data_IF_358838077663
#
_entry.id   IF_358838077663
#
_cell.length_a   1.000
_cell.length_b   1.000
_cell.length_c   1.000
_cell.angle_alpha   90.00
_cell.angle_beta   90.00
_cell.angle_gamma   90.00
#
_symmetry.space_group_name_H-M   'P 1'
#
loop_
_entity.id
_entity.type
_entity.pdbx_description
1 polymer ?
#
# COMPACT_ATOMS: atom_id res chain seq x y z
N UNK A 1 -8.81 -1.11 -20.65
CA UNK A 1 -9.97 -0.74 -19.51
C UNK A 1 -9.51 -2.50 -18.36
N UNK A 2 -9.62 -2.29 -17.44
CA UNK A 2 -9.16 -3.07 -16.42
C UNK A 2 -10.35 -4.40 -16.24
N UNK A 3 -11.73 -3.83 -17.07
CA UNK A 3 -12.38 -4.74 -16.48
C UNK A 3 -12.27 -5.80 -18.08
N UNK A 4 -11.51 -5.27 -19.19
CA UNK A 4 -11.62 -5.72 -20.60
C UNK A 4 -10.29 -6.71 -20.54
N UNK A 5 -9.29 -6.73 -19.19
CA UNK A 5 -8.47 -7.46 -18.65
C UNK A 5 -8.62 -8.91 -18.34
N UNK A 6 -9.65 -8.47 -17.15
CA UNK A 6 -10.32 -9.43 -16.87
C UNK A 6 -11.27 -10.47 -17.46
N UNK A 7 -11.58 -10.02 -18.61
CA UNK A 7 -12.71 -10.57 -19.74
C UNK A 7 -11.60 -11.70 -20.53
N UNK A 8 -10.22 -10.65 -20.74
CA UNK A 8 -9.56 -11.29 -21.96
C UNK A 8 -9.00 -12.24 -21.06
N UNK A 9 -8.63 -12.36 -19.77
CA UNK A 9 -7.77 -13.52 -19.16
C UNK A 9 -9.00 -15.10 -18.93
N UNK A 10 -10.09 -14.12 -18.92
CA UNK A 10 -11.31 -15.23 -18.64
C UNK A 10 -11.78 -16.40 -20.03
N UNK A 11 -11.59 -15.66 -21.01
CA UNK A 11 -12.43 -16.02 -22.76
C UNK A 11 -10.68 -16.15 -23.74
N UNK A 12 -9.94 -15.88 -23.59
CA UNK A 12 -9.14 -15.82 -24.36
C UNK A 12 -7.80 -16.65 -24.32
N UNK A 13 -8.01 -18.26 -25.13
CA UNK A 13 -6.80 -19.04 -24.68
C UNK A 13 -5.21 -18.49 -24.84
N UNK A 14 -4.38 -17.14 -25.70
CA UNK A 14 -3.44 -16.77 -25.09
C UNK A 14 -2.88 -15.97 -24.10
N UNK A 15 -4.27 -15.68 -23.77
CA UNK A 15 -4.14 -14.85 -22.44
C UNK A 15 -3.98 -16.07 -20.95
N UNK A 16 -5.10 -16.99 -20.97
CA UNK A 16 -5.26 -17.59 -20.21
C UNK A 16 -3.50 -18.78 -20.19
N UNK A 17 -3.01 -19.21 -21.59
CA UNK A 17 -1.82 -19.96 -21.19
C UNK A 17 -0.77 -18.89 -21.10
N UNK A 18 -0.57 -17.51 -21.30
CA UNK A 18 0.54 -17.06 -20.83
C UNK A 18 0.68 -16.20 -19.56
N UNK A 19 -0.84 -16.65 -18.83
CA UNK A 19 -0.76 -16.25 -17.41
C UNK A 19 -0.32 -15.19 -16.71
N UNK A 20 -0.40 -14.08 -17.51
CA UNK A 20 0.09 -12.51 -17.61
C UNK A 20 -0.29 -12.01 -16.20
N UNK A 21 0.70 -11.01 -15.27
CA UNK A 21 0.30 -10.04 -14.91
C UNK A 21 0.11 -9.13 -15.06
N UNK A 22 -0.83 -7.97 -14.91
CA UNK A 22 -1.24 -6.51 -15.15
C UNK A 22 0.01 -6.09 -16.42
N UNK A 23 1.17 -5.87 -15.32
CA UNK A 23 2.42 -4.91 -16.20
C UNK A 23 2.54 -5.91 -17.54
N UNK A 24 2.53 -7.28 -17.20
CA UNK A 24 3.08 -7.99 -18.67
C UNK A 24 1.67 -7.45 -19.66
N UNK A 25 1.03 -7.56 -19.56
CA UNK A 25 -0.12 -7.45 -20.82
C UNK A 25 -0.35 -6.79 -21.49
N UNK A 26 0.74 -5.28 -21.66
CA UNK A 26 0.72 -4.50 -22.58
C UNK A 26 1.65 -4.74 -23.52
N UNK A 27 2.82 -5.75 -23.07
CA UNK A 27 3.98 -6.70 -23.62
C UNK A 27 3.13 -7.81 -24.96
N UNK A 28 2.15 -7.71 -24.63
CA UNK A 28 1.30 -8.76 -25.21
C UNK A 28 0.41 -8.47 -26.05
N UNK A 29 -0.70 -7.71 -25.21
CA UNK A 29 -2.10 -7.27 -25.77
C UNK A 29 -1.80 -5.35 -26.20
N UNK A 30 -2.70 -4.74 -27.05
CA UNK A 30 -2.66 -3.32 -27.85
C UNK A 30 -4.36 -3.51 -27.49
N UNK A 31 -4.74 -2.30 -26.67
CA UNK A 31 -5.63 -1.91 -26.40
C UNK A 31 -6.48 -0.72 -27.57
N UNK A 32 -7.24 -1.44 -28.07
CA UNK A 32 -7.86 -0.63 -29.21
C UNK A 32 -9.33 -0.33 -28.71
N UNK A 33 -9.27 1.43 -28.58
CA UNK A 33 -9.77 2.39 -28.21
C UNK A 33 -11.44 1.97 -28.98
N UNK A 34 -11.61 2.26 -30.24
CA UNK A 34 -12.51 2.15 -31.03
C UNK A 34 -13.33 1.02 -30.48
N UNK A 35 -12.65 -0.17 -30.48
CA UNK A 35 -13.72 -1.55 -30.31
C UNK A 35 -13.52 -1.48 -28.84
N UNK A 36 -12.56 -1.02 -27.94
CA UNK A 36 -12.71 -1.28 -26.73
C UNK A 36 -12.48 -2.12 -26.14
N UNK A 37 -11.54 -3.00 -26.92
CA UNK A 37 -10.94 -4.71 -26.83
C UNK A 37 -9.64 -4.56 -26.79
N UNK A 38 -9.12 -5.68 -26.38
CA UNK A 38 -7.72 -6.03 -26.66
C UNK A 38 -7.56 -6.99 -27.58
N UNK A 39 -6.43 -6.49 -28.69
CA UNK A 39 -5.89 -7.42 -29.54
C UNK A 39 -4.07 -7.93 -29.28
N UNK A 40 -4.17 -8.91 -29.83
CA UNK A 40 -2.93 -9.50 -29.76
C UNK A 40 -1.55 -9.05 -30.26
N UNK A 41 -0.77 -8.59 -29.88
CA UNK A 41 -0.01 -7.58 -30.04
C UNK A 41 1.27 -7.99 -31.10
N UNK A 42 1.47 -7.57 -32.60
CA UNK A 42 1.73 -8.22 -33.73
C UNK A 42 3.82 -7.76 -33.90
N UNK A 43 3.76 -6.35 -33.50
CA UNK A 43 4.91 -5.81 -33.28
C UNK A 43 5.24 -5.12 -32.25
N UNK A 44 6.97 -4.76 -31.90
CA UNK A 44 7.61 -4.28 -30.74
C UNK A 44 7.45 -4.83 -29.34
N UNK A 45 8.15 -4.87 -28.66
CA UNK A 45 8.50 -5.20 -27.39
C UNK A 45 7.90 -3.88 -26.17
N UNK A 46 7.27 -3.64 -25.86
CA UNK A 46 6.75 -2.60 -24.68
C UNK A 46 6.24 -2.76 -23.39
N UNK A 47 6.88 -2.56 -22.23
CA UNK A 47 6.86 -2.38 -20.56
C UNK A 47 5.47 -1.91 -20.44
N UNK A 48 4.89 -2.44 -19.73
CA UNK A 48 3.88 -1.69 -19.06
C UNK A 48 4.14 -1.02 -17.63
N UNK A 49 3.41 0.76 -17.96
CA UNK A 49 4.13 1.05 -16.93
C UNK A 49 2.51 1.20 -16.17
N UNK A 50 2.40 0.58 -15.21
CA UNK A 50 1.25 0.75 -14.32
C UNK A 50 1.59 2.07 -13.28
N UNK A 51 0.70 3.14 -13.24
CA UNK A 51 1.06 3.93 -12.37
C UNK A 51 0.85 4.10 -10.99
N UNK A 52 1.89 4.94 -10.16
CA UNK A 52 1.92 4.60 -8.70
C UNK A 52 1.13 5.28 -8.14
N UNK A 53 0.57 4.38 -6.89
CA UNK A 53 -0.28 4.77 -5.87
C UNK A 53 0.09 4.86 -4.59
N UNK A 54 -0.33 5.87 -4.10
CA UNK A 54 0.14 6.76 -2.45
C UNK A 54 -0.54 5.28 -1.89
N UNK A 55 0.33 5.06 -0.63
CA UNK A 55 -0.64 4.29 0.75
C UNK A 55 -1.95 4.85 0.78
N UNK A 56 -1.91 6.51 1.02
CA UNK A 56 -3.11 7.19 1.85
C UNK A 56 -4.26 7.48 0.75
N UNK A 57 -4.08 6.85 -0.92
CA UNK A 57 -5.31 6.35 -1.73
C UNK A 57 -6.29 5.25 -1.12
N UNK A 58 -5.62 4.60 -0.24
CA UNK A 58 -6.47 3.59 0.72
C UNK A 58 -6.67 2.09 -0.92
N UNK A 59 -7.96 1.68 -0.78
CA UNK A 59 -8.18 0.60 -1.74
C UNK A 59 -7.49 0.80 -3.44
N UNK A 60 -7.23 1.78 -3.31
CA UNK A 60 -6.98 1.88 -4.80
C UNK A 60 -5.56 1.64 -5.34
N UNK A 61 -4.77 1.62 -4.23
CA UNK A 61 -3.40 1.89 -3.47
C UNK A 61 -2.88 -0.37 -3.39
N UNK A 62 -4.20 -0.56 -2.76
CA UNK A 62 -4.22 -2.00 -2.72
C UNK A 62 -4.35 -2.79 -3.80
N UNK A 63 -4.95 -2.21 -4.55
CA UNK A 63 -5.61 -3.06 -6.18
C UNK A 63 -4.36 -2.66 -6.70
N UNK A 64 -3.53 -1.82 -7.05
CA UNK A 64 -2.34 -1.44 -7.76
C UNK A 64 -1.58 -3.10 -7.18
N UNK A 65 -1.38 -2.76 -6.12
CA UNK A 65 -0.37 -4.14 -5.45
C UNK A 65 -0.78 -5.44 -5.54
N UNK A 66 -2.13 -5.64 -5.55
CA UNK A 66 -2.51 -6.80 -6.35
C UNK A 66 -2.25 -7.31 -7.60
N UNK A 67 -2.79 -6.10 -8.91
CA UNK A 67 -2.62 -6.19 -9.61
C UNK A 67 -1.08 -6.48 -10.16
N UNK A 68 -0.16 -6.42 -9.61
CA UNK A 68 1.49 -6.42 -10.14
C UNK A 68 1.85 -7.96 -9.21
N UNK A 69 1.04 -8.35 -8.33
CA UNK A 69 1.42 -9.95 -7.78
C UNK A 69 0.64 -10.94 -8.42
N UNK A 70 -0.68 -10.22 -8.46
CA UNK A 70 -2.04 -11.55 -9.08
C UNK A 70 -1.53 -12.00 -10.66
N UNK A 71 -1.61 -13.29 -10.41
CA UNK A 71 -1.35 -13.38 -12.37
C UNK A 71 -2.96 -14.10 -12.58
N UNK A 72 -3.11 -13.46 -14.03
CA UNK A 72 -4.31 -13.54 -14.66
C UNK A 72 -5.55 -14.08 -13.84
N UNK A 73 -6.26 -12.83 -13.24
CA UNK A 73 -7.60 -12.56 -12.77
C UNK A 73 -8.41 -12.27 -13.62
N UNK A 74 -9.50 -12.84 -13.17
CA UNK A 74 -10.48 -12.83 -13.75
C UNK A 74 -11.98 -11.77 -13.20
N UNK A 75 -11.81 -11.30 -12.22
CA UNK A 75 -12.76 -10.33 -11.76
C UNK A 75 -11.82 -9.45 -10.18
N UNK A 76 -12.60 -9.06 -10.01
CA UNK A 76 -11.89 -8.08 -8.51
C UNK A 76 -12.21 -9.06 -7.29
N UNK A 77 -13.00 -10.02 -7.48
CA UNK A 77 -13.04 -11.31 -6.60
C UNK A 77 -12.27 -11.83 -6.31
N UNK A 78 -11.50 -12.34 -7.49
CA UNK A 78 -10.36 -13.27 -7.76
C UNK A 78 -8.76 -12.54 -6.97
N UNK A 79 -8.80 -10.91 -7.55
CA UNK A 79 -7.90 -10.58 -6.80
C UNK A 79 -7.78 -10.63 -5.37
N UNK A 80 -8.64 -11.22 -4.79
CA UNK A 80 -8.88 -10.90 -3.08
C UNK A 80 -9.37 -12.09 -2.97
N UNK A 81 -8.90 -13.14 -3.53
CA UNK A 81 -8.58 -14.89 -3.17
C UNK A 81 -7.49 -15.32 -2.67
N UNK A 82 -7.84 -15.50 -1.66
CA UNK A 82 -5.84 -15.88 -0.98
C UNK A 82 -6.09 -17.16 -0.46
N UNK A 83 -5.64 -18.02 -0.64
CA UNK A 83 -5.48 -19.25 -0.41
C UNK A 83 -6.74 -19.89 -0.28
N UNK A 84 -7.84 -19.85 -1.03
CA UNK A 84 -9.28 -20.17 -1.38
C UNK A 84 -10.11 -19.19 -0.65
N UNK A 85 -10.03 -18.38 0.39
CA UNK A 85 -10.52 -17.20 1.03
C UNK A 85 -10.81 -16.34 0.17
N UNK A 86 -11.71 -15.61 0.35
CA UNK A 86 -11.96 -14.40 -0.41
C UNK A 86 -12.31 -13.49 0.89
N UNK A 87 -11.18 -12.33 0.78
CA UNK A 87 -10.76 -11.36 1.58
C UNK A 87 -12.23 -10.24 1.67
N UNK A 88 -12.48 -9.29 2.58
CA UNK A 88 -13.44 -8.36 2.75
C UNK A 88 -13.04 -7.21 1.93
N UNK A 89 -11.37 -6.71 1.48
CA UNK A 89 -11.04 -5.82 1.21
C UNK A 89 -9.92 -5.50 0.05
N UNK A 90 -9.06 -5.21 -0.70
CA UNK A 90 -8.09 -5.63 -1.40
C UNK A 90 -7.04 -4.90 -0.14
N UNK A 91 -7.23 -4.22 0.79
CA UNK A 91 -6.16 -4.49 1.81
C UNK A 91 -6.00 -5.57 2.32
N UNK A 92 -6.76 -6.06 3.16
CA UNK A 92 -6.74 -7.33 3.51
C UNK A 92 -5.71 -8.90 3.01
N UNK A 93 -6.72 -8.46 1.35
CA UNK A 93 -6.04 -9.54 0.73
C UNK A 93 -4.61 -9.18 -0.03
N UNK A 94 -3.78 -8.21 0.30
CA UNK A 94 -2.74 -7.84 0.00
C UNK A 94 -2.01 -8.06 1.27
N UNK A 95 -2.62 -7.99 2.72
CA UNK A 95 -2.10 -8.33 3.71
C UNK A 95 -1.75 -9.70 3.86
N UNK A 96 -2.98 -10.38 3.21
CA UNK A 96 -2.53 -12.35 3.94
C UNK A 96 -1.80 -12.49 2.46
N UNK A 97 -2.00 -12.14 1.64
CA UNK A 97 -0.24 -12.39 0.52
C UNK A 97 1.20 -11.99 1.61
N UNK A 98 1.07 -10.95 2.30
CA UNK A 98 2.41 -10.27 3.01
C UNK A 98 2.63 -9.55 1.85
N UNK A 99 2.03 -8.70 0.58
CA UNK A 99 2.85 -7.73 -0.09
C UNK A 99 2.73 -6.24 0.46
N UNK A 100 2.24 -6.65 1.75
CA UNK A 100 1.80 -4.74 2.69
C UNK A 100 3.25 -4.91 3.90
N UNK A 101 4.74 -4.19 3.29
CA UNK A 101 5.49 -4.09 4.19
C UNK A 101 4.99 -3.83 5.34
N UNK A 102 5.37 -4.18 6.83
CA UNK A 102 5.08 -3.57 7.41
C UNK A 102 6.20 -2.80 7.56
N UNK A 103 6.35 -1.41 7.25
CA UNK A 103 7.00 -0.44 7.71
C UNK A 103 7.28 -0.28 9.09
N UNK A 104 8.50 -0.91 9.77
CA UNK A 104 9.00 -0.89 11.28
C UNK A 104 9.85 0.13 10.98
N UNK A 105 9.87 1.27 10.27
CA UNK A 105 11.43 2.12 9.96
C UNK A 105 10.96 3.63 11.10
N UNK A 106 9.50 3.47 11.59
CA UNK A 106 9.81 4.50 12.84
C UNK A 106 9.92 4.17 13.91
N UNK A 107 9.55 2.44 14.57
CA UNK A 107 9.96 1.47 15.23
C UNK A 107 11.34 1.34 15.63
N UNK A 108 11.80 1.26 14.20
CA UNK A 108 13.44 1.01 14.45
C UNK A 108 14.14 2.82 14.54
N UNK A 109 13.67 3.68 14.19
CA UNK A 109 14.15 4.84 14.37
C UNK A 109 13.97 5.17 15.93
N UNK A 110 12.61 5.53 16.44
CA UNK A 110 12.20 5.27 18.18
C UNK A 110 13.52 4.40 18.46
N UNK A 111 13.62 2.96 18.97
CA UNK A 111 14.52 2.21 19.34
C UNK A 111 15.70 2.53 19.23
N UNK A 112 16.15 3.32 17.99
CA UNK A 112 17.86 3.45 18.10
C UNK A 112 17.92 5.27 18.82
N UNK A 113 16.63 5.60 18.71
CA UNK A 113 17.00 7.34 19.47
C UNK A 113 16.80 7.21 21.12
N UNK A 114 15.81 6.30 21.55
CA UNK A 114 16.11 5.67 22.84
C UNK A 114 17.53 5.27 23.64
N UNK A 115 18.03 4.60 22.76
CA UNK A 115 19.33 4.65 23.28
C UNK A 115 20.78 5.59 23.92
N UNK A 116 20.20 6.55 22.97
CA UNK A 116 20.65 8.03 23.63
C UNK A 116 19.50 9.18 24.68
N UNK A 117 19.08 8.40 24.96
CA UNK A 117 18.44 9.13 26.52
C UNK A 117 17.89 10.05 26.02
N UNK A 118 17.30 10.79 25.47
CA UNK A 118 17.17 12.71 25.17
C UNK A 118 15.74 12.55 25.18
N UNK A 119 14.60 12.68 26.13
CA UNK A 119 13.33 12.69 25.81
C UNK A 119 12.57 13.68 25.06
N UNK A 120 13.35 14.76 24.88
CA UNK A 120 12.88 16.19 24.02
C UNK A 120 12.94 15.59 22.63
N UNK A 121 14.01 15.28 21.97
CA UNK A 121 14.46 14.55 20.76
C UNK A 121 13.72 13.64 20.53
N UNK A 122 13.45 12.48 21.27
CA UNK A 122 12.39 11.33 20.99
C UNK A 122 10.71 11.96 20.92
N UNK A 123 10.51 13.19 21.95
CA UNK A 123 9.27 13.71 21.13
C UNK A 123 8.99 14.20 20.07
N UNK A 124 10.31 14.88 19.69
CA UNK A 124 10.08 15.88 18.17
C UNK A 124 10.70 14.69 17.51
N UNK A 125 10.86 13.84 16.97
CA UNK A 125 11.39 12.74 16.32
C UNK A 125 10.29 11.80 16.10
N UNK A 126 9.15 11.50 17.06
CA UNK A 126 7.77 11.08 17.17
C UNK A 126 7.29 12.07 16.19
N UNK A 127 6.96 13.34 16.66
CA UNK A 127 5.96 14.16 16.10
C UNK A 127 6.66 14.48 14.24
N UNK A 128 7.47 14.15 13.82
CA UNK A 128 8.07 13.77 12.88
C UNK A 128 8.25 12.78 12.16
N UNK A 129 7.62 11.47 12.70
CA UNK A 129 7.52 10.20 11.96
C UNK A 129 5.53 10.60 11.88
N UNK A 130 4.98 11.04 12.19
CA UNK A 130 3.34 11.16 12.14
C UNK A 130 3.34 12.32 11.14
N UNK A 131 4.26 13.01 11.45
CA UNK A 131 4.29 13.94 9.95
C UNK A 131 4.38 13.13 8.44
N UNK A 132 5.13 12.78 8.49
CA UNK A 132 6.03 12.20 7.43
C UNK A 132 5.46 10.93 7.20
N UNK A 133 5.25 10.41 7.89
CA UNK A 133 5.41 8.47 8.29
C UNK A 133 4.21 7.92 7.65
N UNK A 134 3.06 8.60 8.96
CA UNK A 134 1.86 8.24 9.12
C UNK A 134 1.78 6.95 9.36
N UNK A 135 2.59 6.32 10.65
CA UNK A 135 2.30 4.99 11.44
C UNK A 135 0.78 4.62 11.53
N UNK A 136 0.73 3.40 11.18
CA UNK A 136 -0.94 2.50 10.91
C UNK A 136 -1.68 2.44 12.27
N UNK A 137 -0.62 2.50 13.47
CA UNK A 137 -1.34 2.99 14.66
C UNK A 137 -0.07 3.92 15.65
N UNK A 138 -0.09 4.76 15.80
CA UNK A 138 0.39 6.01 16.73
C UNK A 138 -0.09 5.64 17.89
N UNK A 139 -0.66 5.32 18.65
CA UNK A 139 -0.81 5.17 20.02
C UNK A 139 0.22 3.76 20.31
N UNK A 140 -0.32 3.08 19.26
CA UNK A 140 0.51 1.39 19.60
C UNK A 140 2.13 1.77 19.35
N UNK A 141 2.33 2.78 18.46
CA UNK A 141 3.89 2.59 18.01
C UNK A 141 4.76 3.30 19.54
N UNK A 142 3.92 4.37 19.86
CA UNK A 142 4.17 5.04 21.29
C UNK A 142 4.14 4.71 22.63
N UNK A 143 3.43 3.59 22.85
CA UNK A 143 3.02 2.76 24.09
C UNK A 143 4.26 1.69 23.92
N UNK A 144 5.06 1.58 23.10
CA UNK A 144 6.64 0.65 23.12
C UNK A 144 7.36 1.33 23.70
N UNK A 145 7.40 2.99 24.11
CA UNK A 145 8.37 3.71 24.89
C UNK A 145 8.35 3.98 25.98
N UNK A 146 7.58 3.41 27.22
CA UNK A 146 6.37 4.04 28.13
C UNK A 146 7.85 4.90 29.46
N UNK A 147 8.88 4.30 29.07
CA UNK A 147 10.37 4.76 30.39
C UNK A 147 10.34 5.86 30.55
N UNK A 148 10.75 6.63 29.33
CA UNK A 148 10.99 7.87 28.80
C UNK A 148 9.76 9.07 28.71
N UNK A 149 8.90 8.22 29.51
CA UNK A 149 7.31 9.36 29.50
C UNK A 149 7.11 9.68 31.15
N UNK A 150 7.73 9.22 31.93
CA UNK A 150 7.37 9.48 33.64
C UNK A 150 6.89 11.00 33.89
N UNK A 151 7.05 12.05 33.17
CA UNK A 151 6.92 13.32 33.25
C UNK A 151 5.61 13.67 32.62
N UNK A 152 4.84 12.88 32.10
CA UNK A 152 3.70 12.85 31.00
C UNK A 152 2.63 12.35 31.91
N UNK A 153 2.41 11.77 32.68
CA UNK A 153 0.93 11.73 33.71
C UNK A 153 -0.28 12.78 33.59
N UNK A 154 0.43 13.88 33.12
CA UNK A 154 -0.38 14.92 33.16
C UNK A 154 -0.81 15.94 31.71
N UNK A 155 -0.03 15.16 30.69
CA UNK A 155 -0.94 16.09 29.82
C UNK A 155 -1.54 14.94 29.02
N UNK A 156 -3.05 15.04 29.21
CA UNK A 156 -4.08 14.73 28.39
C UNK A 156 -4.22 15.60 27.07
N UNK A 157 -3.18 15.06 26.02
CA UNK A 157 -3.27 15.48 25.00
C UNK A 157 -4.51 15.61 24.06
N UNK A 158 -5.28 16.15 24.26
CA UNK A 158 -6.58 15.69 23.40
C UNK A 158 -6.25 16.65 22.03
N UNK A 159 -6.83 15.85 20.78
CA UNK A 159 -6.58 16.44 19.28
C UNK A 159 -6.36 17.96 19.28
N UNK A 160 -6.80 18.69 20.06
CA UNK A 160 -6.49 20.21 20.28
C UNK A 160 -4.95 20.47 20.46
N UNK A 161 -4.63 19.81 20.77
CA UNK A 161 -2.75 19.89 21.02
C UNK A 161 -2.02 19.23 19.71
N UNK A 162 -1.86 18.66 19.65
CA UNK A 162 -1.69 17.89 18.45
C UNK A 162 -1.60 19.50 16.83
N UNK A 163 -2.94 20.12 16.41
CA UNK A 163 -3.45 20.96 15.89
C UNK A 163 -2.23 22.73 16.54
N UNK A 164 -1.73 22.47 17.87
CA UNK A 164 -1.06 23.14 18.17
C UNK A 164 0.50 23.30 17.92
N UNK A 165 1.11 21.92 17.50
CA UNK A 165 1.92 21.68 17.74
C UNK A 165 2.48 21.63 16.05
N UNK A 166 1.13 21.75 14.69
CA UNK A 166 1.32 21.78 13.66
C UNK A 166 1.52 23.48 13.72
N UNK A 167 0.79 24.32 14.21
CA UNK A 167 1.02 25.57 14.10
C UNK A 167 1.99 26.33 14.64
N UNK A 168 3.31 25.76 15.38
CA UNK A 168 4.51 26.64 15.68
C UNK A 168 5.93 26.24 14.66
N UNK A 169 5.41 24.92 13.76
CA UNK A 169 6.42 25.12 12.35
C UNK A 169 5.84 25.58 11.06
N UNK A 170 5.02 26.87 11.03
CA UNK A 170 4.97 27.65 9.76
C UNK A 170 6.12 28.56 9.94
#
# INVERSE_FOLDING_TARGET
MLTEFFSMNQTNKDAENLNPLYKEFPQHFVWDEGDRIWYTRKRWQVIGRLITAHPIEGERYYLRILLMHVRAPTSFDDLKIVNGYLASSFKEAAELRGLLHIDNGAEECLSEAILYKMPQCLRQLFAVILVHCSPADPHKLWSKFPQQTHHYQKLKLSQRSLLRLITICK
#
